data_IF_566024560090
#
_entry.id   IF_566024560090
#
_cell.length_a   1.000
_cell.length_b   1.000
_cell.length_c   1.000
_cell.angle_alpha   90.00
_cell.angle_beta   90.00
_cell.angle_gamma   90.00
#
_symmetry.space_group_name_H-M   'P 1'
#
loop_
_entity.id
_entity.type
_entity.pdbx_description
1 polymer ?
#
# COMPACT_ATOMS: atom_id res chain seq x y z
N UNK A 1 -3.23 -56.17 15.86
CA UNK A 1 -2.97 -54.63 16.35
C UNK A 1 -2.75 -53.80 15.76
N UNK A 2 -1.25 -54.38 14.89
CA UNK A 2 -0.78 -53.39 13.99
C UNK A 2 -1.33 -52.34 12.90
N UNK A 3 -1.80 -52.91 11.72
CA UNK A 3 -2.95 -52.96 10.78
C UNK A 3 -3.68 -51.31 11.01
N UNK A 4 -4.47 -51.44 12.18
CA UNK A 4 -5.48 -50.97 12.43
C UNK A 4 -4.94 -49.42 12.77
N UNK A 5 -3.78 -49.36 13.83
CA UNK A 5 -3.03 -47.67 13.98
C UNK A 5 -2.03 -47.57 12.67
N UNK A 6 -2.11 -48.26 11.84
CA UNK A 6 -1.31 -47.66 10.65
C UNK A 6 -2.39 -46.90 9.74
N UNK A 7 -3.61 -47.60 9.36
CA UNK A 7 -4.64 -46.89 8.96
C UNK A 7 -5.33 -45.45 9.26
N UNK A 8 -4.90 -45.60 10.79
CA UNK A 8 -5.40 -43.69 11.35
C UNK A 8 -4.29 -42.92 11.16
N UNK A 9 -2.88 -43.29 11.32
CA UNK A 9 -2.12 -42.48 10.61
C UNK A 9 -2.10 -42.16 9.72
N UNK A 10 -2.36 -42.90 8.97
CA UNK A 10 -2.20 -41.96 7.00
C UNK A 10 -3.97 -41.65 7.12
N UNK A 11 -4.98 -42.10 7.22
CA UNK A 11 -5.91 -41.07 8.00
C UNK A 11 -5.43 -39.51 8.56
N UNK A 12 -5.21 -39.15 9.19
CA UNK A 12 -4.96 -38.27 9.65
C UNK A 12 -3.68 -37.18 8.76
N UNK A 13 -2.69 -37.65 8.40
CA UNK A 13 -1.81 -37.55 6.96
C UNK A 13 -2.51 -36.70 5.98
N UNK A 14 -3.39 -37.85 5.53
CA UNK A 14 -3.96 -37.65 4.30
C UNK A 14 -5.01 -36.21 4.25
N UNK A 15 -5.39 -36.19 5.80
CA UNK A 15 -6.41 -35.00 6.18
C UNK A 15 -5.72 -33.47 6.52
N UNK A 16 -4.52 -33.50 7.20
CA UNK A 16 -3.55 -32.40 6.45
C UNK A 16 -3.25 -31.80 5.57
N UNK A 17 -2.73 -32.57 4.66
CA UNK A 17 -2.99 -32.28 3.27
C UNK A 17 -3.76 -32.26 1.97
N UNK A 18 -4.73 -31.73 2.72
CA UNK A 18 -5.86 -30.91 1.90
C UNK A 18 -6.35 -29.63 2.69
N UNK A 19 -5.94 -29.45 3.98
CA UNK A 19 -6.37 -27.83 4.58
C UNK A 19 -5.27 -27.12 3.86
N UNK A 20 -4.26 -27.25 3.04
CA UNK A 20 -3.06 -25.86 2.55
C UNK A 20 -3.26 -25.33 2.16
N UNK A 21 -4.45 -24.90 0.91
CA UNK A 21 -4.31 -24.07 0.24
C UNK A 21 -6.31 -23.14 0.05
N UNK A 22 -5.80 -22.37 1.40
CA UNK A 22 -7.02 -20.91 1.09
C UNK A 22 -6.04 -19.91 1.28
N UNK A 23 -5.44 -19.19 0.69
CA UNK A 23 -5.07 -18.11 0.69
C UNK A 23 -6.65 -16.81 0.71
N UNK A 24 -6.82 -16.54 1.55
CA UNK A 24 -7.97 -15.08 1.38
C UNK A 24 -6.71 -14.58 0.45
N UNK A 25 -7.85 -14.02 -0.79
CA UNK A 25 -7.28 -13.28 -1.53
C UNK A 25 -7.69 -11.43 -0.84
N UNK A 26 -7.02 -10.91 0.24
CA UNK A 26 -7.29 -9.69 0.81
C UNK A 26 -7.50 -8.84 -0.37
N UNK A 27 -8.45 -7.93 -0.68
CA UNK A 27 -8.61 -7.11 -1.55
C UNK A 27 -7.39 -5.64 -1.64
N UNK A 28 -6.78 -5.85 -2.37
CA UNK A 28 -5.82 -4.94 -2.51
C UNK A 28 -5.76 -3.45 -2.14
N UNK A 29 -4.96 -3.15 -1.29
CA UNK A 29 -5.66 -1.41 -0.88
C UNK A 29 -5.87 -0.23 -1.54
N UNK A 30 -6.67 0.46 -1.83
CA UNK A 30 -7.32 0.81 -2.71
C UNK A 30 -6.65 2.45 -2.70
N UNK A 31 -5.34 2.59 -3.59
CA UNK A 31 -4.63 3.49 -3.49
C UNK A 31 -4.87 4.65 -4.26
N UNK A 32 -4.84 5.82 -3.11
CA UNK A 32 -5.54 6.88 -3.58
C UNK A 32 -4.31 7.57 -5.13
N UNK A 33 -4.79 7.63 -5.98
CA UNK A 33 -3.72 8.38 -6.66
C UNK A 33 -3.39 9.93 -6.55
N UNK A 34 -1.84 10.16 -7.01
CA UNK A 34 -1.56 11.14 -6.11
C UNK A 34 -1.52 12.12 -7.29
N UNK A 35 -2.03 13.66 -6.45
CA UNK A 35 -2.16 14.83 -7.58
C UNK A 35 -1.05 14.91 -8.46
N UNK A 36 -1.17 15.62 -9.50
CA UNK A 36 -0.17 16.36 -10.29
C UNK A 36 -0.42 17.70 -9.90
N UNK A 37 1.27 17.96 -10.11
CA UNK A 37 1.49 19.83 -9.82
C UNK A 37 0.94 20.45 -11.06
N UNK A 38 -0.03 21.44 -10.49
CA UNK A 38 -0.55 22.02 -11.73
C UNK A 38 -0.03 23.14 -12.37
N UNK A 39 1.05 23.70 -11.67
CA UNK A 39 2.15 24.84 -11.96
C UNK A 39 3.27 24.51 -12.13
N UNK A 40 4.04 25.16 -11.93
CA UNK A 40 5.97 24.90 -12.74
C UNK A 40 6.06 25.31 -11.07
N UNK A 41 7.18 23.94 -11.25
CA UNK A 41 7.94 24.32 -9.70
C UNK A 41 9.98 24.57 -9.95
N UNK A 42 10.45 24.79 -9.49
CA UNK A 42 12.02 25.11 -9.60
C UNK A 42 12.74 24.09 -8.67
N UNK A 43 13.71 24.18 -8.75
CA UNK A 43 14.41 23.55 -7.78
C UNK A 43 14.84 24.02 -6.76
N UNK A 44 14.88 22.99 -5.42
CA UNK A 44 14.97 24.33 -3.82
C UNK A 44 13.71 24.59 -3.82
N UNK A 45 12.29 24.99 -4.76
CA UNK A 45 11.24 25.88 -3.94
C UNK A 45 10.78 25.27 -2.64
N UNK A 46 10.47 25.93 -1.25
CA UNK A 46 10.05 25.65 -0.27
C UNK A 46 8.49 25.41 -0.67
N UNK A 47 8.09 23.81 -0.77
CA UNK A 47 6.51 23.71 -1.16
C UNK A 47 5.61 23.89 -0.23
N UNK A 48 6.29 24.46 0.98
CA UNK A 48 5.30 24.69 2.40
C UNK A 48 4.48 26.15 2.63
N UNK A 49 5.57 27.59 1.70
CA UNK A 49 5.04 28.47 1.72
C UNK A 49 3.77 28.45 1.14
N UNK A 50 3.42 27.76 0.56
CA UNK A 50 1.98 27.92 0.23
C UNK A 50 1.17 26.28 0.91
N UNK A 51 1.49 25.26 0.61
CA UNK A 51 1.00 23.81 0.85
C UNK A 51 0.61 23.69 1.98
N UNK A 52 0.91 24.67 2.93
CA UNK A 52 0.78 24.44 4.64
C UNK A 52 -0.12 25.36 5.15
N UNK A 53 -0.53 26.39 4.86
CA UNK A 53 -1.51 27.24 4.97
C UNK A 53 -2.85 27.25 3.79
N UNK A 54 -1.84 26.94 2.88
CA UNK A 54 -3.52 27.20 1.70
C UNK A 54 -3.09 28.65 1.11
N UNK A 55 -1.83 28.84 1.28
CA UNK A 55 -1.61 30.38 0.80
C UNK A 55 -1.79 30.54 -0.94
N UNK A 56 -2.79 31.62 -1.14
CA UNK A 56 -3.09 31.54 -2.72
C UNK A 56 -4.31 30.42 -3.19
N UNK A 57 -5.14 30.16 -2.06
CA UNK A 57 -6.12 29.00 -2.95
C UNK A 57 -5.16 27.59 -3.03
N UNK A 58 -3.86 27.37 -2.76
CA UNK A 58 -3.24 26.05 -2.52
C UNK A 58 -3.65 25.15 -1.62
N UNK A 59 -3.71 23.85 -2.78
CA UNK A 59 -5.03 22.79 -1.03
C UNK A 59 -3.60 22.49 -0.28
N UNK A 60 -4.17 22.61 0.74
CA UNK A 60 -3.29 22.02 2.24
C UNK A 60 -3.00 21.04 1.98
N UNK A 61 -1.21 20.18 2.57
CA UNK A 61 -1.36 18.38 2.17
C UNK A 61 -1.30 17.97 3.28
N UNK A 62 -2.09 17.06 3.17
CA UNK A 62 -2.13 16.14 4.89
C UNK A 62 -0.87 15.72 5.53
N UNK A 63 0.13 15.43 4.50
CA UNK A 63 1.47 14.61 5.03
C UNK A 63 2.44 16.02 4.84
N UNK A 64 2.80 17.10 5.66
CA UNK A 64 3.90 18.31 5.28
C UNK A 64 5.25 17.64 5.93
N UNK A 65 5.16 16.62 6.95
CA UNK A 65 6.23 16.24 7.56
C UNK A 65 6.54 14.96 6.37
N UNK A 66 6.65 14.76 5.31
CA UNK A 66 7.45 14.06 4.13
C UNK A 66 7.93 15.16 3.20
N UNK A 67 9.50 14.73 3.41
CA UNK A 67 10.41 15.09 2.61
C UNK A 67 10.37 15.25 0.86
N UNK A 68 10.86 15.68 0.33
CA UNK A 68 11.23 15.25 -1.09
C UNK A 68 9.83 15.39 -1.88
N UNK A 69 8.90 16.01 -1.84
CA UNK A 69 7.73 16.31 -2.40
C UNK A 69 7.11 16.03 -3.67
N UNK A 70 8.39 16.11 -4.22
CA UNK A 70 8.34 15.50 -6.22
C UNK A 70 9.01 14.33 -6.61
N UNK A 71 9.59 13.93 -5.46
CA UNK A 71 9.19 12.50 -5.60
C UNK A 71 7.97 11.43 -6.06
N UNK A 72 6.72 11.65 -5.50
CA UNK A 72 5.54 10.97 -5.66
C UNK A 72 4.88 12.35 -6.64
N UNK A 73 4.71 13.50 -6.36
CA UNK A 73 4.32 14.72 -6.76
C UNK A 73 4.99 14.92 -7.80
N UNK A 74 4.01 14.58 -9.38
CA UNK A 74 5.04 15.33 -10.84
C UNK A 74 4.30 16.35 -11.67
N UNK A 75 5.07 17.23 -12.00
CA UNK A 75 4.32 18.23 -12.95
C UNK A 75 3.37 17.57 -14.08
N UNK A 76 2.54 18.48 -14.24
CA UNK A 76 1.67 17.52 -15.14
C UNK A 76 2.48 18.20 -16.44
N UNK A 77 2.48 17.28 -17.21
CA UNK A 77 3.19 17.65 -18.70
C UNK A 77 2.26 17.77 -19.58
#
# INVERSE_FOLDING_TARGET
MKKRGLLLILGVLLAVFLVGCSGTEEPAPKIAKIPAIPHEVTQGMDCKSCHESGVNGAKITKHLDRPNCTSCHKVKQ
#
